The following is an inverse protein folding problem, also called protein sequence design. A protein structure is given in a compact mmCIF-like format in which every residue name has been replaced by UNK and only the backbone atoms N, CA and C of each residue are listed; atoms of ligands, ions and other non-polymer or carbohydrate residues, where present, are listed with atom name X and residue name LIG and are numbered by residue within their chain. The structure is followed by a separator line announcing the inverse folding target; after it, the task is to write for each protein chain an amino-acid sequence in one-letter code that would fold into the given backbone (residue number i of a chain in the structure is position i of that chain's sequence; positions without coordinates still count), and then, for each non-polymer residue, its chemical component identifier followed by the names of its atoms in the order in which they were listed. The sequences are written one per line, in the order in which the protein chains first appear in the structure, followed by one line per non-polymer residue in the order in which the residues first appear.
data_IF_473132757096
#
_entry.id   IF_473132757096
#
_cell.length_a   1.000
_cell.length_b   1.000
_cell.length_c   1.000
_cell.angle_alpha   90.00
_cell.angle_beta   90.00
_cell.angle_gamma   90.00
#
_symmetry.space_group_name_H-M   'P 1'
#
loop_
_entity.id
_entity.type
_entity.pdbx_description
1 polymer ?
#
# COMPACT_ATOMS: atom_id res chain seq x y z
N UNK A 1 -2.55 -41.83 7.93
CA UNK A 1 -3.74 -41.32 7.60
C UNK A 1 -4.10 -42.46 7.16
N UNK A 2 -5.52 -42.74 7.82
CA UNK A 2 -6.51 -44.10 7.26
C UNK A 2 -6.65 -43.78 5.84
N UNK A 3 -7.67 -45.05 5.35
CA UNK A 3 -7.97 -45.62 4.01
C UNK A 3 -9.51 -44.45 3.74
N UNK A 4 -10.01 -44.09 4.75
CA UNK A 4 -11.14 -43.53 4.66
C UNK A 4 -10.64 -42.10 5.15
N UNK A 5 -9.63 -41.14 5.35
CA UNK A 5 -9.16 -39.80 5.47
C UNK A 5 -9.41 -39.31 3.77
N UNK A 6 -10.12 -38.14 4.02
CA UNK A 6 -10.20 -37.32 2.91
C UNK A 6 -9.13 -35.69 3.36
N UNK A 7 -8.66 -35.24 2.45
CA UNK A 7 -7.89 -34.59 2.26
C UNK A 7 -8.62 -33.46 2.19
N UNK A 8 -9.17 -32.44 2.96
CA UNK A 8 -9.74 -30.77 2.96
C UNK A 8 -8.26 -30.30 2.09
N UNK A 9 -8.60 -29.42 0.96
CA UNK A 9 -7.68 -28.41 0.29
C UNK A 9 -7.38 -27.51 1.42
N UNK A 10 -6.26 -27.01 1.30
CA UNK A 10 -6.11 -25.81 2.23
C UNK A 10 -5.59 -25.26 0.64
N UNK A 11 -5.48 -23.71 0.52
CA UNK A 11 -5.23 -22.95 -0.39
C UNK A 11 -4.27 -21.69 0.20
N UNK A 12 -2.89 -21.46 0.02
CA UNK A 12 -2.57 -20.38 0.43
C UNK A 12 -2.62 -19.57 -0.65
N UNK A 13 -3.34 -17.98 0.00
CA UNK A 13 -3.14 -17.15 -1.44
C UNK A 13 -1.87 -15.97 -0.71
N UNK A 14 -1.21 -15.52 -1.26
CA UNK A 14 -0.72 -14.41 -0.60
C UNK A 14 -0.95 -12.87 -1.64
N UNK A 15 -1.28 -12.05 -0.94
CA UNK A 15 -1.87 -11.01 -1.55
C UNK A 15 -0.82 -9.88 -1.46
N UNK A 16 -0.19 -9.09 -2.61
CA UNK A 16 0.85 -8.64 -2.15
C UNK A 16 -0.06 -6.85 -3.04
N UNK A 17 0.10 -5.80 -1.98
CA UNK A 17 -0.39 -4.50 -1.98
C UNK A 17 0.25 -3.34 -1.95
N UNK A 18 1.84 -3.56 -2.45
CA UNK A 18 2.76 -2.62 -2.19
C UNK A 18 2.46 -1.37 -3.47
N UNK A 19 3.16 -0.51 -3.55
CA UNK A 19 3.25 0.72 -4.24
C UNK A 19 4.12 0.61 -5.32
N UNK A 20 5.13 -0.43 -5.39
CA UNK A 20 5.69 -0.91 -6.26
C UNK A 20 4.78 -2.10 -6.71
N UNK A 21 5.33 -2.71 -8.63
CA UNK A 21 5.37 -3.90 -8.67
C UNK A 21 6.27 -4.99 -8.19
N UNK A 22 5.56 -5.94 -7.65
CA UNK A 22 6.33 -7.37 -7.44
C UNK A 22 7.67 -7.58 -7.88
N UNK A 23 8.92 -7.74 -7.52
CA UNK A 23 9.85 -8.03 -8.01
C UNK A 23 10.57 -9.40 -7.12
N UNK A 24 10.09 -9.96 -6.69
CA UNK A 24 10.54 -11.14 -5.68
C UNK A 24 10.21 -12.59 -6.78
N UNK A 25 10.30 -13.62 -5.96
CA UNK A 25 10.56 -15.01 -6.46
C UNK A 25 8.56 -15.39 -6.71
N UNK A 26 8.67 -16.26 -7.56
CA UNK A 26 7.28 -17.10 -7.58
C UNK A 26 7.22 -17.89 -7.29
N UNK A 27 7.99 -18.68 -7.05
CA UNK A 27 8.16 -20.27 -6.72
C UNK A 27 9.39 -20.74 -6.17
N UNK A 28 9.44 -21.25 -5.53
CA UNK A 28 10.79 -21.69 -4.37
C UNK A 28 11.83 -22.06 -4.97
N UNK A 29 11.84 -22.57 -6.37
CA UNK A 29 13.21 -22.21 -7.20
C UNK A 29 13.67 -21.26 -8.05
N UNK A 30 13.08 -20.06 -7.96
CA UNK A 30 13.23 -18.94 -8.19
C UNK A 30 14.20 -18.28 -7.44
N UNK A 31 14.26 -18.90 -6.11
CA UNK A 31 15.29 -18.88 -4.89
C UNK A 31 16.62 -19.06 -5.28
N UNK A 32 16.59 -20.41 -5.89
CA UNK A 32 18.05 -21.01 -6.06
C UNK A 32 18.91 -20.72 -6.77
N UNK A 33 20.47 -20.13 -6.50
CA UNK A 33 21.50 -19.62 -7.22
C UNK A 33 21.97 -21.07 -8.03
N UNK A 34 21.51 -21.07 -9.66
CA UNK A 34 22.64 -21.77 -10.06
C UNK A 34 21.86 -23.44 -10.12
N UNK A 35 20.21 -24.30 -9.93
CA UNK A 35 19.88 -25.27 -9.93
C UNK A 35 20.59 -26.61 -10.82
N UNK A 36 21.48 -27.11 -10.71
CA UNK A 36 21.45 -28.34 -11.71
C UNK A 36 20.35 -29.22 -12.16
N UNK A 37 20.74 -29.36 -13.47
CA UNK A 37 19.41 -30.52 -13.98
C UNK A 37 19.07 -31.70 -13.26
N UNK A 38 20.03 -32.44 -12.76
CA UNK A 38 19.23 -33.40 -11.95
C UNK A 38 18.37 -33.66 -11.14
N UNK A 39 19.11 -32.19 -9.87
CA UNK A 39 18.12 -32.09 -8.93
C UNK A 39 16.94 -31.04 -9.03
N UNK A 40 16.73 -30.38 -10.33
CA UNK A 40 15.63 -29.57 -10.68
C UNK A 40 14.46 -30.54 -11.12
N UNK A 41 14.88 -32.00 -11.62
CA UNK A 41 13.89 -33.14 -11.90
C UNK A 41 13.05 -33.44 -10.60
N UNK A 42 13.91 -33.66 -9.55
CA UNK A 42 13.31 -33.85 -8.29
C UNK A 42 13.03 -32.91 -7.34
N UNK A 43 13.07 -31.49 -7.67
CA UNK A 43 12.92 -30.74 -6.31
C UNK A 43 11.42 -29.91 -6.28
N UNK A 44 10.87 -30.37 -5.09
CA UNK A 44 9.50 -30.02 -5.02
C UNK A 44 9.70 -28.37 -4.64
N UNK A 45 9.02 -28.37 -5.83
CA UNK A 45 9.24 -26.54 -5.98
C UNK A 45 7.61 -26.06 -5.72
N UNK A 46 7.33 -25.35 -4.65
CA UNK A 46 6.49 -25.08 -3.74
C UNK A 46 6.38 -23.63 -5.23
N UNK A 47 5.14 -23.30 -5.24
CA UNK A 47 4.41 -22.30 -6.18
C UNK A 47 3.99 -21.09 -4.98
N UNK A 48 4.31 -19.89 -5.16
CA UNK A 48 3.33 -18.89 -4.26
C UNK A 48 2.05 -18.74 -5.05
N UNK A 49 0.99 -18.85 -4.65
CA UNK A 49 -0.56 -18.22 -5.53
C UNK A 49 -0.29 -16.40 -5.18
N UNK A 50 0.53 -15.53 -5.55
CA UNK A 50 0.62 -14.72 -5.63
C UNK A 50 -0.85 -13.92 -6.33
N UNK A 51 -1.18 -12.50 -5.63
CA UNK A 51 -2.04 -12.26 -6.09
C UNK A 51 -1.80 -10.61 -5.64
N UNK A 52 -1.36 -9.70 -7.02
CA UNK A 52 -0.81 -8.30 -6.80
C UNK A 52 -1.74 -7.46 -7.42
N UNK A 53 -2.20 -6.34 -6.59
CA UNK A 53 -2.87 -5.48 -7.13
C UNK A 53 -2.61 -4.35 -8.01
N UNK A 54 -1.28 -4.58 -8.25
CA UNK A 54 -1.09 -3.69 -9.42
C UNK A 54 -1.05 -3.89 -10.55
N UNK A 55 -1.18 -5.70 -10.43
CA UNK A 55 -1.50 -6.25 -11.76
C UNK A 55 -2.62 -7.13 -11.79
N UNK A 56 -3.42 -6.36 -11.16
CA UNK A 56 -5.33 -6.91 -10.75
C UNK A 56 -6.43 -6.92 -11.72
N UNK A 57 -6.00 -6.00 -13.06
CA UNK A 57 -7.00 -6.65 -13.80
C UNK A 57 -7.28 -7.32 -14.40
N UNK A 58 -6.04 -8.43 -14.59
CA UNK A 58 -6.06 -9.85 -14.88
C UNK A 58 -7.53 -11.33 -14.32
N UNK A 59 -7.72 -10.55 -12.78
CA UNK A 59 -8.71 -11.41 -11.69
C UNK A 59 -9.79 -10.62 -11.86
N UNK A 60 -10.96 -11.96 -12.02
CA UNK A 60 -12.07 -11.41 -11.95
C UNK A 60 -12.51 -12.22 -10.66
N UNK A 61 -13.49 -10.99 -9.70
CA UNK A 61 -13.74 -11.62 -8.46
C UNK A 61 -14.98 -12.02 -8.35
N UNK A 62 -15.86 -12.88 -7.93
CA UNK A 62 -17.24 -13.21 -7.61
C UNK A 62 -17.68 -12.25 -6.87
N UNK A 63 -16.98 -11.86 -5.54
CA UNK A 63 -17.40 -10.51 -4.89
C UNK A 63 -17.21 -9.32 -5.18
N UNK A 64 -18.10 -8.74 -5.57
CA UNK A 64 -17.98 -7.14 -5.93
C UNK A 64 -17.15 -6.66 -5.13
N UNK A 65 -17.49 -6.44 -3.80
CA UNK A 65 -17.04 -5.68 -2.73
C UNK A 65 -15.05 -5.93 -2.82
N UNK A 66 -14.90 -6.89 -3.18
CA UNK A 66 -13.33 -7.18 -3.54
C UNK A 66 -12.85 -7.03 -4.58
N UNK A 67 -13.87 -6.91 -5.75
CA UNK A 67 -13.28 -6.63 -6.97
C UNK A 67 -13.10 -4.83 -6.96
N UNK A 68 -14.09 -3.99 -6.23
CA UNK A 68 -14.20 -2.57 -5.84
C UNK A 68 -12.90 -2.10 -4.96
N UNK A 69 -11.98 -3.42 -3.96
CA UNK A 69 -11.25 -3.13 -3.34
C UNK A 69 -9.64 -2.94 -4.46
N UNK A 70 -9.68 -4.23 -5.02
CA UNK A 70 -8.48 -4.67 -6.19
C UNK A 70 -8.34 -3.15 -7.02
N UNK A 71 -9.87 -2.90 -7.48
CA UNK A 71 -9.62 -1.66 -8.87
C UNK A 71 -9.18 -0.19 -7.98
N UNK A 72 -9.89 -0.15 -7.13
CA UNK A 72 -9.75 1.36 -6.06
C UNK A 72 -8.25 1.36 -5.78
N UNK A 73 -7.69 0.11 -4.85
CA UNK A 73 -6.59 1.00 -4.27
C UNK A 73 -5.39 0.58 -5.42
N UNK A 74 -5.61 -0.20 -6.49
CA UNK A 74 -4.94 0.47 -7.47
C UNK A 74 -5.01 1.18 -8.57
N UNK A 75 -5.51 1.66 -8.51
CA UNK A 75 -6.12 3.15 -9.71
C UNK A 75 -5.72 4.27 -7.96
N UNK A 76 -5.59 4.34 -7.34
CA UNK A 76 -4.61 4.94 -6.22
C UNK A 76 -3.56 4.94 -6.08
N UNK A 77 -2.73 3.62 -6.50
CA UNK A 77 -1.53 3.26 -6.26
C UNK A 77 -1.05 4.17 -7.87
N UNK A 78 -1.78 4.08 -8.67
CA UNK A 78 -1.71 4.81 -10.18
C UNK A 78 -1.61 6.65 -10.30
N UNK A 79 -2.38 6.88 -9.26
CA UNK A 79 -2.82 8.48 -9.25
C UNK A 79 -3.85 8.92 -9.89
N UNK A 80 -4.59 7.59 -10.31
CA UNK A 80 -5.92 7.88 -11.09
C UNK A 80 -7.06 7.85 -10.89
N UNK A 81 -7.34 9.07 -10.33
CA UNK A 81 -8.42 9.42 -9.23
C UNK A 81 -9.72 10.00 -9.32
N UNK A 82 -9.60 10.31 -10.77
CA UNK A 82 -11.01 10.29 -11.97
C UNK A 82 -11.51 9.16 -12.55
N UNK A 83 -10.66 8.27 -12.18
CA UNK A 83 -10.95 7.07 -12.42
C UNK A 83 -12.01 6.35 -11.51
N UNK A 84 -11.54 6.94 -10.35
CA UNK A 84 -11.90 6.17 -9.63
C UNK A 84 -13.40 7.05 -9.11
N UNK A 85 -13.47 7.91 -9.15
CA UNK A 85 -14.76 9.12 -9.78
C UNK A 85 -15.68 8.73 -10.35
N UNK A 86 -15.26 8.51 -11.96
CA UNK A 86 -16.17 8.35 -12.73
C UNK A 86 -17.09 6.68 -12.58
N UNK A 87 -16.36 5.38 -12.00
CA UNK A 87 -16.84 4.75 -11.38
C UNK A 87 -17.14 3.89 -10.16
N UNK A 88 -17.16 4.95 -9.04
CA UNK A 88 -16.93 4.45 -7.96
C UNK A 88 -17.95 6.01 -7.44
N UNK A 89 -17.96 7.08 -7.55
CA UNK A 89 -17.79 8.38 -7.26
C UNK A 89 -19.71 8.43 -6.41
N UNK A 90 -20.44 7.75 -6.90
CA UNK A 90 -22.15 7.70 -6.64
C UNK A 90 -22.52 6.54 -5.83
N UNK A 91 -21.25 5.73 -5.54
CA UNK A 91 -21.61 4.41 -4.80
C UNK A 91 -21.40 4.96 -3.37
N UNK A 92 -22.37 4.23 -2.46
CA UNK A 92 -22.19 4.50 -1.08
C UNK A 92 -21.22 3.03 -0.96
N UNK A 93 -20.37 3.47 -0.35
CA UNK A 93 -18.86 2.39 0.45
C UNK A 93 -19.62 1.53 1.63
N UNK A 94 -19.28 -0.14 1.79
CA UNK A 94 -19.28 -0.22 2.92
C UNK A 94 -18.27 -0.17 3.77
N UNK A 95 -18.55 -0.04 5.17
CA UNK A 95 -17.01 0.38 5.93
C UNK A 95 -16.03 -0.35 5.80
N UNK A 96 -16.46 -1.41 5.44
CA UNK A 96 -15.36 -3.07 5.38
C UNK A 96 -14.42 -2.59 3.96
N UNK A 97 -14.80 -2.03 3.08
CA UNK A 97 -14.31 -1.71 2.09
C UNK A 97 -13.56 -0.60 2.08
N UNK A 98 -13.91 0.22 2.95
CA UNK A 98 -12.84 1.73 2.84
C UNK A 98 -11.84 1.37 3.91
N UNK A 99 -12.17 0.52 5.10
CA UNK A 99 -11.07 0.49 5.87
C UNK A 99 -9.98 -0.47 5.12
N UNK A 100 -10.23 -2.07 4.63
CA UNK A 100 -9.58 -2.53 3.51
C UNK A 100 -9.12 -1.31 2.83
N UNK A 101 -9.47 -0.31 1.84
CA UNK A 101 -8.52 0.63 1.15
C UNK A 101 -7.42 1.50 1.34
N UNK A 102 -7.87 1.84 2.88
CA UNK A 102 -7.66 2.91 3.76
C UNK A 102 -6.09 2.18 4.29
N UNK A 103 -6.38 0.60 4.87
CA UNK A 103 -4.88 -0.07 5.04
C UNK A 103 -4.25 -0.24 4.34
N UNK A 104 -4.71 -0.79 3.21
CA UNK A 104 -3.67 -1.14 1.90
C UNK A 104 -3.47 0.08 1.31
N UNK A 105 -3.60 1.09 1.31
CA UNK A 105 -2.99 2.42 0.73
C UNK A 105 -2.34 3.26 2.30
N UNK A 106 -2.00 2.90 2.98
CA UNK A 106 -1.82 3.37 4.35
C UNK A 106 -2.27 4.94 4.91
N UNK A 107 -3.40 5.05 4.05
CA UNK A 107 -4.69 6.11 4.46
C UNK A 107 -5.27 5.92 5.96
N UNK A 108 -4.71 7.11 6.97
CA UNK A 108 -5.35 7.39 8.11
C UNK A 108 -6.59 7.44 8.06
N UNK A 109 -7.14 8.52 6.98
CA UNK A 109 -8.18 9.33 6.95
C UNK A 109 -9.61 8.49 6.39
N UNK A 110 -8.78 7.34 5.18
CA UNK A 110 -9.66 6.64 4.78
C UNK A 110 -10.47 5.61 5.91
N UNK A 111 -9.26 5.53 7.13
CA UNK A 111 -9.95 3.80 8.11
C UNK A 111 -10.57 5.22 9.36
N UNK A 112 -10.60 5.94 9.49
CA UNK A 112 -11.05 7.07 10.44
C UNK A 112 -12.40 7.49 9.85
N UNK A 113 -12.87 7.92 8.40
CA UNK A 113 -14.43 7.89 7.86
C UNK A 113 -14.67 6.04 7.87
N UNK A 114 -14.52 5.30 7.22
CA UNK A 114 -14.76 4.01 8.13
C UNK A 114 -15.43 3.62 9.72
N UNK A 115 -14.61 3.96 10.14
CA UNK A 115 -15.22 4.03 11.66
C UNK A 115 -16.04 4.83 12.48
N UNK A 116 -16.36 6.21 11.84
CA UNK A 116 -17.55 7.42 12.21
C UNK A 116 -18.49 6.65 11.74
N UNK A 117 -18.71 5.93 10.56
CA UNK A 117 -19.99 5.62 9.65
C UNK A 117 -20.29 7.46 9.07
N UNK A 118 -19.38 8.14 8.99
CA UNK A 118 -19.09 9.45 7.73
C UNK A 118 -18.90 9.36 6.42
N UNK A 119 -19.36 8.29 6.16
CA UNK A 119 -19.16 7.88 4.49
C UNK A 119 -20.51 8.22 3.90
N UNK A 120 -20.73 9.54 3.77
CA UNK A 120 -21.81 10.05 2.60
C UNK A 120 -21.46 10.19 1.31
N UNK A 121 -20.27 9.56 0.60
CA UNK A 121 -19.59 8.88 -0.57
C UNK A 121 -18.32 8.76 -1.04
N UNK A 122 -18.07 8.53 -1.92
CA UNK A 122 -16.74 8.20 -2.44
C UNK A 122 -15.85 9.27 -2.86
N UNK A 123 -16.86 10.49 -3.60
CA UNK A 123 -15.86 11.55 -3.67
C UNK A 123 -15.39 11.97 -2.04
N UNK A 124 -15.97 11.88 -1.13
CA UNK A 124 -15.84 12.66 -0.34
C UNK A 124 -14.91 12.13 0.40
N UNK A 125 -14.30 10.57 0.56
CA UNK A 125 -12.86 10.05 0.69
C UNK A 125 -11.85 9.93 -0.41
N UNK A 126 -12.37 10.63 -1.63
CA UNK A 126 -11.25 10.57 -2.81
C UNK A 126 -10.47 12.28 -2.03
N UNK A 127 -11.25 13.08 -2.04
CA UNK A 127 -10.95 14.60 -1.64
C UNK A 127 -9.79 14.56 -0.10
N UNK A 128 -10.39 13.36 0.73
CA UNK A 128 -9.69 13.53 2.35
C UNK A 128 -8.64 12.45 1.72
N UNK A 129 -8.53 11.86 1.10
CA UNK A 129 -7.65 10.97 0.48
C UNK A 129 -6.11 12.13 -0.15
N UNK A 130 -6.67 12.73 -1.42
CA UNK A 130 -5.63 13.90 -1.65
C UNK A 130 -5.04 15.08 -0.69
N UNK A 131 -6.44 15.30 0.16
CA UNK A 131 -5.70 16.42 1.41
C UNK A 131 -4.59 15.90 1.83
N UNK A 132 -5.17 14.46 2.59
CA UNK A 132 -3.54 13.69 3.35
C UNK A 132 -2.61 13.93 2.39
N UNK A 133 -2.42 13.34 1.40
CA UNK A 133 -1.74 13.13 0.39
C UNK A 133 -0.67 14.10 -0.03
N UNK A 134 -1.09 15.25 0.05
CA UNK A 134 -0.64 17.32 -0.35
C UNK A 134 0.06 17.29 1.11
N UNK A 135 -0.74 16.77 2.22
CA UNK A 135 -0.20 17.29 3.33
C UNK A 135 1.51 16.81 3.69
N UNK A 136 1.01 15.34 3.73
CA UNK A 136 2.09 14.27 3.66
C UNK A 136 3.33 14.77 2.33
N UNK A 137 2.83 15.25 1.52
CA UNK A 137 4.13 15.68 0.53
C UNK A 137 4.89 17.15 0.88
N UNK A 138 3.97 17.98 1.18
CA UNK A 138 4.20 19.02 2.31
C UNK A 138 5.38 18.87 3.52
N UNK A 139 5.14 18.08 3.83
CA UNK A 139 5.70 17.57 5.03
C UNK A 139 7.40 17.16 5.01
N UNK A 140 6.86 16.10 3.83
CA UNK A 140 8.36 15.56 3.16
C UNK A 140 9.56 16.29 2.53
N UNK A 141 9.07 17.54 1.77
CA UNK A 141 9.54 18.43 1.51
C UNK A 141 10.18 19.20 2.34
N UNK A 142 9.56 19.70 3.44
CA UNK A 142 9.89 20.56 4.55
C UNK A 142 11.33 19.96 5.39
N UNK A 143 11.11 18.77 5.65
CA UNK A 143 11.80 17.54 6.34
C UNK A 143 13.22 17.32 5.35
N UNK A 144 13.28 17.22 3.87
CA UNK A 144 14.06 17.17 3.07
C UNK A 144 14.80 18.58 2.58
N UNK A 145 14.10 19.53 2.99
CA UNK A 145 14.83 21.14 3.30
C UNK A 145 16.19 20.60 4.16
N UNK A 146 15.09 20.47 5.57
CA UNK A 146 15.75 20.70 6.69
C UNK A 146 16.81 19.55 6.97
N UNK A 147 17.23 18.35 6.27
CA UNK A 147 17.83 17.56 5.98
C UNK A 147 19.27 18.03 5.27
N UNK A 148 18.52 18.92 4.34
CA UNK A 148 19.77 18.84 3.54
C UNK A 148 20.20 20.50 4.28
N UNK A 149 20.01 21.48 4.87
CA UNK A 149 20.46 22.63 5.90
C UNK A 149 21.44 22.05 7.14
N UNK A 150 21.13 20.64 7.43
CA UNK A 150 22.13 20.02 8.63
C UNK A 150 23.41 19.78 7.45
N UNK A 151 22.57 18.72 6.35
CA UNK A 151 23.92 18.17 5.73
C UNK A 151 25.26 19.47 5.10
N UNK A 152 24.66 20.59 4.93
CA UNK A 152 25.45 22.08 5.00
C UNK A 152 25.79 22.72 5.99
N UNK A 153 25.79 21.86 7.17
CA UNK A 153 26.51 22.20 8.51
C UNK A 153 25.64 23.81 8.81
N UNK A 154 24.43 24.09 8.51
CA UNK A 154 23.92 24.91 8.92
C UNK A 154 23.33 25.25 10.52
N UNK A 155 23.94 25.52 11.46
CA UNK A 155 23.00 26.11 13.15
C UNK A 155 22.27 25.91 12.71
N UNK A 156 21.26 24.84 13.88
CA UNK A 156 19.76 24.51 14.31
C UNK A 156 19.30 25.80 14.24
N UNK A 157 19.54 26.77 15.14
CA UNK A 157 19.33 28.42 15.60
C UNK A 157 19.08 28.85 14.20
N UNK A 158 19.58 28.92 13.20
CA UNK A 158 19.87 29.31 11.77
C UNK A 158 17.90 28.51 11.14
N UNK A 159 18.49 27.56 11.26
CA UNK A 159 17.11 26.72 10.69
C UNK A 159 15.98 26.93 11.05
N UNK A 160 15.71 26.86 12.74
CA UNK A 160 14.67 27.72 13.65
C UNK A 160 14.37 29.04 12.81
N UNK A 161 15.17 30.01 12.65
CA UNK A 161 14.72 30.97 12.18
C UNK A 161 14.34 31.10 10.85
N UNK A 162 14.93 30.49 9.55
CA UNK A 162 14.52 30.73 8.01
C UNK A 162 13.38 29.73 7.86
N UNK A 163 12.70 28.73 8.65
CA UNK A 163 11.66 28.07 8.81
C UNK A 163 10.73 28.18 9.53
N UNK A 164 10.70 29.24 10.55
CA UNK A 164 9.84 29.49 11.22
C UNK A 164 9.45 28.20 12.22
N UNK A 165 10.10 27.43 12.99
CA UNK A 165 9.76 26.44 13.21
C UNK A 165 10.72 25.79 14.45
N UNK A 166 10.04 25.59 15.62
CA UNK A 166 10.72 24.71 17.22
C UNK A 166 12.01 23.83 16.83
N UNK A 167 12.80 24.61 17.49
CA UNK A 167 13.87 23.53 17.30
C UNK A 167 13.77 22.31 17.98
N UNK A 168 12.82 21.57 18.67
CA UNK A 168 12.89 20.34 18.69
C UNK A 168 12.20 19.48 17.61
N UNK A 169 11.37 20.19 16.36
CA UNK A 169 11.07 19.40 15.32
C UNK A 169 12.70 19.20 14.40
N UNK A 170 13.17 19.75 14.61
CA UNK A 170 14.92 19.96 13.86
C UNK A 170 15.71 18.86 14.12
N UNK A 171 15.59 18.84 15.96
CA UNK A 171 16.14 17.89 15.83
C UNK A 171 15.36 16.19 16.08
N UNK A 172 14.27 16.16 16.02
CA UNK A 172 13.39 14.81 15.72
C UNK A 172 13.70 14.59 14.19
N UNK A 173 13.86 15.83 13.59
CA UNK A 173 14.24 14.80 12.05
C UNK A 173 15.69 14.57 11.92
N UNK A 174 16.78 15.47 12.75
CA UNK A 174 18.04 14.93 12.73
C UNK A 174 18.22 13.40 13.74
N UNK A 175 17.47 13.31 14.33
CA UNK A 175 17.60 11.64 15.08
C UNK A 175 17.08 10.50 14.60
N UNK A 176 16.21 11.06 13.00
CA UNK A 176 15.91 10.00 12.92
C UNK A 176 16.55 9.32 11.55
N UNK A 177 17.81 10.01 11.48
CA UNK A 177 18.87 9.48 10.66
C UNK A 177 20.04 8.41 11.23
#
# INVERSE_FOLDING_TARGET
MKKDDRLHPVITLTVYYGEKQWDGPYCLKDMIVEMPEEIAAIFSDYKMNLLEVRDSDRYVFNNTDVQSVFEITREIFAGHFEKIQEKYGNKEMGSDLLTVVGQMTGSKELIRMSRNMEVNSMCEALEKLKEEGEQKGREKEREAVILTMLQNNYPISEICKLLNIPEEEVLKIKDRK
#
